data_IF_269310422433
#
_entry.id   IF_269310422433
#
_cell.length_a   1.000
_cell.length_b   1.000
_cell.length_c   1.000
_cell.angle_alpha   90.00
_cell.angle_beta   90.00
_cell.angle_gamma   90.00
#
_symmetry.space_group_name_H-M   'P 1'
#
loop_
_entity.id
_entity.type
_entity.pdbx_description
1 polymer ?
#
# COMPACT_ATOMS: atom_id res chain seq x y z
N UNK A 1 -17.60 9.44 9.81
CA UNK A 1 -16.55 8.86 9.11
C UNK A 1 -15.66 10.09 10.19
N UNK A 2 -14.79 9.81 11.43
CA UNK A 2 -14.13 10.73 11.80
C UNK A 2 -12.48 11.03 11.48
N UNK A 3 -13.29 12.41 11.90
CA UNK A 3 -12.69 13.42 10.83
C UNK A 3 -10.71 13.47 11.25
N UNK A 4 -9.93 12.73 10.88
CA UNK A 4 -8.04 13.10 10.99
C UNK A 4 -7.73 14.57 11.39
N UNK A 5 -7.68 15.35 12.12
CA UNK A 5 -6.88 16.19 11.95
C UNK A 5 -5.76 16.11 10.72
N UNK A 6 -4.96 17.41 10.47
CA UNK A 6 -4.29 17.59 9.52
C UNK A 6 -2.86 17.16 9.87
N UNK A 7 -2.38 17.11 10.87
CA UNK A 7 -1.26 16.53 11.83
C UNK A 7 -1.50 15.09 11.80
N UNK A 8 -2.30 14.91 12.26
CA UNK A 8 -2.70 13.06 12.71
C UNK A 8 -2.61 12.52 11.43
N UNK A 9 -3.07 13.09 10.03
CA UNK A 9 -2.79 12.49 8.34
C UNK A 9 -1.62 12.34 8.38
N UNK A 10 -0.86 13.82 8.48
CA UNK A 10 0.87 13.63 8.06
C UNK A 10 1.48 12.61 8.91
N UNK A 11 1.61 12.53 10.50
CA UNK A 11 2.01 11.41 11.12
C UNK A 11 1.34 10.26 10.49
N UNK A 12 0.17 9.83 10.15
CA UNK A 12 -0.13 8.39 9.77
C UNK A 12 0.42 8.63 8.59
N UNK A 13 0.57 9.06 7.69
CA UNK A 13 1.66 9.18 6.67
C UNK A 13 3.61 8.52 6.53
N UNK A 14 4.17 9.29 7.22
CA UNK A 14 4.88 9.69 7.63
C UNK A 14 5.18 7.62 7.81
N UNK A 15 4.38 7.14 8.87
CA UNK A 15 4.21 5.75 9.53
C UNK A 15 4.22 4.48 8.69
N UNK A 16 3.25 4.98 7.74
CA UNK A 16 3.07 4.05 6.28
C UNK A 16 4.02 4.39 5.47
N UNK A 17 4.69 5.19 5.68
CA UNK A 17 6.02 5.02 4.87
C UNK A 17 7.25 4.36 5.36
N UNK A 18 7.89 4.48 6.56
CA UNK A 18 8.56 4.42 7.49
C UNK A 18 8.62 2.63 7.59
N UNK A 19 7.51 2.26 7.65
CA UNK A 19 6.36 1.45 8.02
C UNK A 19 6.97 -0.24 6.59
N UNK A 20 6.55 0.94 5.72
CA UNK A 20 6.92 0.15 4.33
C UNK A 20 8.00 -0.01 3.84
N UNK A 21 9.12 0.61 4.14
CA UNK A 21 10.59 0.98 3.85
C UNK A 21 11.27 -0.16 4.61
N UNK A 22 11.36 -0.16 6.40
CA UNK A 22 11.71 -1.12 7.09
C UNK A 22 11.16 -2.06 7.73
N UNK A 23 9.70 -2.47 7.43
CA UNK A 23 9.49 -3.47 8.07
C UNK A 23 9.14 -3.64 9.61
N UNK A 24 9.61 -2.35 10.48
CA UNK A 24 9.74 -2.53 11.48
C UNK A 24 8.71 -1.50 12.39
N UNK A 25 8.28 -1.96 13.47
CA UNK A 25 7.14 -0.65 14.42
C UNK A 25 8.01 0.53 14.27
N UNK A 26 6.95 1.60 14.24
CA UNK A 26 7.26 2.70 14.03
C UNK A 26 7.64 3.80 15.74
N UNK A 27 8.87 4.07 16.02
CA UNK A 27 8.86 4.86 17.61
C UNK A 27 8.87 6.33 17.20
N UNK A 28 7.80 6.63 18.18
CA UNK A 28 7.54 8.56 18.11
C UNK A 28 8.94 8.67 18.25
N UNK A 29 10.08 8.43 18.53
CA UNK A 29 11.47 9.08 18.38
C UNK A 29 12.36 9.07 16.81
N UNK A 30 11.47 8.38 16.01
CA UNK A 30 11.53 8.17 14.90
C UNK A 30 11.06 9.35 13.62
N UNK A 31 9.96 9.75 14.42
CA UNK A 31 9.31 10.68 13.33
C UNK A 31 9.78 12.11 14.21
N UNK A 32 10.14 12.67 14.95
CA UNK A 32 10.11 13.42 15.69
C UNK A 32 11.11 14.39 14.91
N UNK A 33 12.27 14.06 14.38
CA UNK A 33 13.20 15.21 13.63
C UNK A 33 12.49 15.77 12.42
N UNK A 34 11.80 14.85 11.59
CA UNK A 34 10.87 15.08 10.24
C UNK A 34 9.59 15.89 10.44
N UNK A 35 9.07 15.96 11.88
CA UNK A 35 8.01 16.49 11.73
C UNK A 35 8.29 18.13 12.99
N UNK A 36 8.95 17.86 13.26
CA UNK A 36 9.42 19.24 14.42
C UNK A 36 8.75 18.91 16.11
N UNK A 37 8.50 18.05 16.43
CA UNK A 37 7.75 17.71 17.26
C UNK A 37 8.56 16.81 18.53
N UNK A 38 7.53 17.28 19.50
CA UNK A 38 8.42 16.23 20.28
C UNK A 38 7.85 15.01 20.66
N UNK A 39 8.50 13.69 21.07
CA UNK A 39 8.52 12.10 21.25
C UNK A 39 7.11 11.90 21.77
N UNK A 40 7.19 13.02 22.82
CA UNK A 40 5.72 12.63 24.01
C UNK A 40 4.39 13.64 23.20
N UNK A 41 4.75 14.61 22.20
CA UNK A 41 3.32 14.85 21.21
C UNK A 41 3.09 13.79 20.88
N UNK A 42 4.03 12.87 19.53
CA UNK A 42 4.25 12.42 19.04
C UNK A 42 3.24 10.76 19.45
N UNK A 43 3.80 10.60 20.70
CA UNK A 43 3.40 9.60 20.85
C UNK A 43 1.25 9.73 21.42
N UNK A 44 1.29 10.71 21.86
CA UNK A 44 -0.03 11.31 22.39
C UNK A 44 -0.87 11.18 20.91
N UNK A 45 -0.32 11.85 19.78
CA UNK A 45 -1.20 11.59 19.05
C UNK A 45 -1.37 10.21 18.01
N UNK A 46 -0.05 9.46 18.05
CA UNK A 46 0.09 8.38 17.78
C UNK A 46 -0.98 7.20 18.83
N UNK A 47 -1.23 7.23 20.03
CA UNK A 47 -2.44 6.90 20.70
C UNK A 47 -3.98 7.30 20.54
N UNK A 48 -4.12 8.72 20.14
CA UNK A 48 -5.03 8.79 19.30
C UNK A 48 -5.72 8.34 17.62
N UNK A 49 -4.66 8.06 16.89
CA UNK A 49 -4.44 7.38 15.79
C UNK A 49 -4.37 5.66 15.84
N UNK A 50 -4.00 4.82 17.14
CA UNK A 50 -4.57 3.71 17.41
C UNK A 50 -6.23 3.61 18.05
N UNK A 51 -6.53 4.19 18.88
CA UNK A 51 -7.98 5.02 19.42
C UNK A 51 -9.06 4.91 18.17
N UNK A 52 -8.76 5.59 17.06
CA UNK A 52 -9.25 5.51 16.09
C UNK A 52 -8.98 4.28 15.16
N UNK A 53 -8.59 3.00 15.39
CA UNK A 53 -8.21 2.15 14.56
C UNK A 53 -7.30 1.89 13.66
N UNK A 54 -6.35 3.38 13.60
CA UNK A 54 -5.52 3.15 12.18
C UNK A 54 -4.04 2.68 12.38
N UNK A 55 -3.49 2.88 13.78
CA UNK A 55 -2.87 1.49 14.18
C UNK A 55 -2.42 1.02 15.21
N UNK A 56 -1.38 0.44 15.32
CA UNK A 56 -1.70 -0.64 16.58
C UNK A 56 -0.55 -0.88 17.27
N UNK A 57 -0.26 -1.42 18.79
CA UNK A 57 0.77 -1.66 19.16
C UNK A 57 0.94 -3.53 19.10
N UNK A 58 2.07 -3.89 18.60
CA UNK A 58 2.44 -5.23 18.46
C UNK A 58 2.43 -5.79 20.11
N UNK A 59 3.32 -5.06 20.95
CA UNK A 59 3.59 -5.17 22.26
C UNK A 59 4.30 -3.73 22.75
N UNK A 60 3.66 -3.85 24.12
CA UNK A 60 3.31 -2.83 24.80
C UNK A 60 4.65 -1.80 25.52
N UNK A 61 6.05 -2.56 24.59
CA UNK A 61 7.43 -1.38 24.37
C UNK A 61 7.89 -1.53 23.12
N UNK A 62 7.20 -2.26 21.80
CA UNK A 62 7.14 -1.72 20.28
C UNK A 62 6.58 -0.26 20.12
N UNK A 63 7.07 -0.01 19.08
CA UNK A 63 6.54 1.57 18.58
C UNK A 63 4.88 0.94 17.27
N UNK A 64 4.57 1.47 17.09
CA UNK A 64 3.05 1.18 15.89
C UNK A 64 3.02 0.87 14.54
N UNK A 65 2.17 0.30 14.31
CA UNK A 65 2.52 -0.24 13.13
C UNK A 65 1.00 -0.18 12.38
N UNK A 66 0.39 0.28 10.78
CA UNK A 66 -0.57 0.48 10.52
C UNK A 66 -0.88 -0.62 10.10
N UNK A 67 -2.68 -0.60 10.53
CA UNK A 67 -3.12 -1.56 10.36
C UNK A 67 -4.06 -1.39 8.73
N UNK A 68 -4.98 -1.92 8.60
CA UNK A 68 -5.61 -1.95 6.82
C UNK A 68 -6.22 -0.67 6.85
N UNK A 69 -6.66 -0.21 8.30
CA UNK A 69 -7.46 1.07 8.05
C UNK A 69 -6.78 2.12 7.59
N UNK A 70 -5.28 2.30 8.24
CA UNK A 70 -4.49 3.42 7.45
C UNK A 70 -4.01 2.93 6.45
N UNK A 71 -4.06 2.00 5.70
CA UNK A 71 -3.10 1.74 4.17
C UNK A 71 -4.15 2.16 3.45
N UNK A 72 -5.84 1.76 3.33
CA UNK A 72 -6.53 2.20 3.13
C UNK A 72 -7.01 4.14 3.03
N UNK A 73 -6.12 4.68 4.19
CA UNK A 73 -6.62 5.80 4.01
C UNK A 73 -5.44 6.51 3.58
N UNK A 74 -4.31 5.93 3.48
CA UNK A 74 -3.09 6.50 2.63
C UNK A 74 -3.49 6.43 1.32
N UNK A 75 -3.61 5.51 0.93
CA UNK A 75 -4.42 4.81 -0.71
C UNK A 75 -5.09 5.68 -1.25
N UNK A 76 -5.88 6.23 -0.32
CA UNK A 76 -7.35 6.90 -0.95
C UNK A 76 -7.13 8.69 -0.61
N UNK A 77 -5.54 8.76 -0.37
CA UNK A 77 -5.05 10.34 -0.21
C UNK A 77 -5.25 11.21 -1.35
N UNK A 78 -5.65 12.18 -1.60
CA UNK A 78 -5.31 12.79 -3.30
C UNK A 78 -3.71 13.00 -3.78
N UNK A 79 -2.66 12.45 -2.53
CA UNK A 79 -1.54 12.49 -2.92
C UNK A 79 -0.54 11.80 -4.11
N UNK A 80 -1.06 11.76 -4.94
CA UNK A 80 -0.96 12.00 -6.34
C UNK A 80 0.65 11.16 -6.39
N UNK A 81 0.61 9.92 -6.80
CA UNK A 81 1.61 9.88 -8.29
C UNK A 81 3.08 9.12 -7.78
N UNK A 82 3.20 8.94 -6.68
CA UNK A 82 4.36 7.99 -6.58
C UNK A 82 4.24 6.59 -6.57
N UNK A 83 3.43 5.85 -6.66
CA UNK A 83 3.23 4.56 -7.16
C UNK A 83 2.68 4.60 -8.83
N UNK A 84 1.91 5.75 -9.32
CA UNK A 84 1.17 5.74 -10.50
C UNK A 84 2.36 6.37 -11.53
N UNK A 85 3.22 7.45 -11.30
CA UNK A 85 4.26 7.58 -12.17
C UNK A 85 5.42 6.96 -12.02
N UNK A 86 6.00 6.19 -11.33
CA UNK A 86 7.01 4.90 -11.31
C UNK A 86 6.17 4.10 -12.23
N UNK A 87 5.16 3.30 -11.49
CA UNK A 87 4.63 1.77 -11.90
C UNK A 87 3.95 2.35 -13.94
N UNK A 88 3.28 3.85 -14.12
CA UNK A 88 3.17 4.20 -15.15
C UNK A 88 3.95 3.85 -16.62
N UNK A 89 5.89 4.09 -15.87
CA UNK A 89 6.61 4.32 -16.55
C UNK A 89 7.15 2.96 -16.29
N UNK A 90 7.17 2.05 -15.61
CA UNK A 90 7.34 0.70 -15.80
C UNK A 90 6.55 -0.22 -16.72
N UNK A 91 4.99 0.09 -16.60
CA UNK A 91 4.20 -0.50 -17.43
C UNK A 91 3.82 0.03 -18.58
N UNK A 92 4.28 0.95 -19.06
CA UNK A 92 4.37 1.79 -20.52
C UNK A 92 5.52 1.07 -21.47
N UNK A 93 6.48 0.41 -20.72
CA UNK A 93 7.45 -0.37 -21.18
C UNK A 93 7.56 -1.86 -21.40
N UNK A 94 6.82 -2.42 -20.32
CA UNK A 94 6.59 -4.17 -20.12
C UNK A 94 5.26 -4.10 -20.11
N UNK A 95 4.41 -5.21 -21.62
CA UNK A 95 2.82 -5.49 -20.99
C UNK A 95 2.43 -6.04 -19.63
N UNK A 96 3.59 -7.33 -19.14
CA UNK A 96 3.32 -7.71 -18.09
C UNK A 96 4.95 -7.63 -17.71
N UNK A 97 4.70 -7.54 -16.14
CA UNK A 97 6.38 -7.60 -15.28
C UNK A 97 5.72 -8.04 -14.03
N UNK A 98 7.21 -9.40 -14.28
CA UNK A 98 7.09 -10.20 -12.94
C UNK A 98 8.37 -9.88 -11.67
N UNK A 99 7.76 -10.30 -10.60
CA UNK A 99 8.76 -9.67 -9.53
C UNK A 99 8.76 -10.95 -8.64
N UNK A 100 9.74 -11.85 -9.12
CA UNK A 100 10.42 -13.17 -8.00
C UNK A 100 10.78 -13.06 -6.67
N UNK A 101 10.76 -13.51 -5.97
CA UNK A 101 11.19 -13.95 -4.60
C UNK A 101 11.64 -15.47 -4.57
N UNK A 102 12.33 -15.66 -3.41
CA UNK A 102 12.71 -17.22 -2.55
C UNK A 102 10.97 -17.87 -2.71
N UNK A 103 10.27 -17.21 -2.35
CA UNK A 103 8.76 -18.03 -1.72
C UNK A 103 7.71 -18.12 -3.18
N UNK A 104 7.79 -16.57 -3.19
CA UNK A 104 6.37 -16.15 -4.02
C UNK A 104 6.94 -15.32 -5.24
N UNK A 105 6.13 -15.55 -6.37
CA UNK A 105 6.08 -14.56 -7.99
C UNK A 105 4.62 -13.67 -7.47
N UNK A 106 4.78 -12.39 -7.70
CA UNK A 106 3.88 -11.52 -8.31
C UNK A 106 3.93 -11.11 -9.57
N UNK A 107 2.81 -11.05 -10.53
CA UNK A 107 2.47 -10.96 -11.68
C UNK A 107 1.50 -10.28 -11.86
N UNK A 108 2.09 -8.98 -12.63
CA UNK A 108 1.14 -7.33 -12.56
C UNK A 108 1.23 -7.26 -14.15
N UNK A 109 0.02 -6.41 -14.41
CA UNK A 109 -0.36 -6.04 -15.71
C UNK A 109 -1.35 -5.31 -15.80
N UNK A 110 -1.56 -4.21 -16.81
CA UNK A 110 -2.40 -3.26 -16.91
C UNK A 110 -3.79 -4.07 -17.47
N UNK A 111 -5.05 -3.51 -16.90
CA UNK A 111 -6.29 -3.61 -18.21
C UNK A 111 -7.04 -2.49 -18.34
N UNK A 112 -7.51 -2.35 -19.31
CA UNK A 112 -8.26 -1.03 -19.73
C UNK A 112 -9.87 -1.50 -19.88
N UNK A 113 -10.65 -1.06 -18.67
CA UNK A 113 -11.88 -1.24 -18.76
C UNK A 113 -12.78 -0.30 -19.95
N UNK A 114 -13.81 -0.68 -19.82
CA UNK A 114 -14.89 0.06 -21.30
C UNK A 114 -15.22 1.42 -21.14
N UNK A 115 -14.83 2.42 -19.50
CA UNK A 115 -15.02 3.48 -18.86
C UNK A 115 -13.24 4.19 -19.45
N UNK A 116 -12.39 3.66 -19.81
CA UNK A 116 -10.94 4.63 -19.93
C UNK A 116 -10.59 4.24 -18.83
N UNK A 117 -10.96 4.08 -17.57
CA UNK A 117 -10.06 3.79 -16.41
C UNK A 117 -8.71 2.91 -17.00
N UNK A 118 -7.85 2.94 -16.34
CA UNK A 118 -7.19 1.77 -16.40
C UNK A 118 -6.97 1.25 -15.29
N UNK A 119 -6.86 0.49 -14.67
CA UNK A 119 -7.03 -0.64 -13.61
C UNK A 119 -5.82 -1.97 -13.80
N UNK A 120 -5.69 -2.48 -12.69
CA UNK A 120 -4.21 -3.04 -12.23
C UNK A 120 -4.83 -4.10 -12.09
N UNK A 121 -4.33 -5.53 -12.58
CA UNK A 121 -4.26 -6.94 -12.58
C UNK A 121 -3.28 -7.24 -12.15
N UNK A 122 -3.28 -7.89 -10.56
CA UNK A 122 -1.73 -8.28 -10.06
C UNK A 122 -2.36 -9.91 -9.67
N UNK A 123 -1.79 -10.97 -9.88
CA UNK A 123 -1.69 -12.04 -9.28
C UNK A 123 -0.22 -12.76 -8.46
N UNK A 124 -0.52 -12.76 -7.29
CA UNK A 124 0.47 -13.39 -6.37
C UNK A 124 0.12 -14.62 -6.51
N UNK A 125 1.67 -15.75 -6.75
CA UNK A 125 1.17 -17.29 -6.83
C UNK A 125 3.13 -17.62 -6.01
N UNK A 126 2.97 -18.65 -5.42
CA UNK A 126 3.80 -19.99 -5.65
C UNK A 126 5.27 -19.94 -6.41
N UNK A 127 6.50 -19.35 -6.25
CA UNK A 127 7.76 -19.49 -7.16
C UNK A 127 7.38 -20.79 -8.46
N UNK A 128 7.37 -21.41 -8.16
CA UNK A 128 7.67 -23.32 -8.36
C UNK A 128 6.36 -23.25 -9.59
N UNK A 129 5.30 -22.68 -9.95
CA UNK A 129 4.17 -22.83 -10.39
C UNK A 129 4.70 -22.00 -11.98
N UNK A 130 4.26 -22.85 -13.14
CA UNK A 130 4.53 -23.10 -14.58
C UNK A 130 4.02 -21.74 -14.95
N UNK A 131 5.03 -20.71 -15.98
CA UNK A 131 4.87 -19.43 -16.02
C UNK A 131 3.44 -19.15 -17.23
N UNK A 132 3.41 -19.95 -18.42
CA UNK A 132 2.84 -19.98 -19.35
C UNK A 132 0.90 -19.96 -18.88
N UNK A 133 0.54 -20.84 -17.91
CA UNK A 133 -0.91 -21.03 -16.79
C UNK A 133 -0.83 -19.98 -16.22
N UNK A 134 0.06 -18.99 -15.23
CA UNK A 134 -0.31 -18.08 -14.86
C UNK A 134 -0.45 -16.90 -15.68
N UNK A 135 0.03 -16.87 -16.81
CA UNK A 135 -0.57 -15.77 -18.34
C UNK A 135 -1.92 -16.49 -18.77
N UNK A 136 -2.09 -17.48 -18.70
CA UNK A 136 -3.61 -17.84 -19.15
C UNK A 136 -4.44 -17.19 -17.91
N UNK A 137 -4.29 -17.43 -16.98
CA UNK A 137 -5.02 -17.11 -15.85
C UNK A 137 -5.33 -15.85 -15.46
N UNK A 138 -4.51 -14.72 -16.00
CA UNK A 138 -4.52 -13.37 -15.67
C UNK A 138 -5.20 -13.01 -16.64
N UNK A 139 -5.24 -13.32 -18.25
CA UNK A 139 -5.96 -13.16 -19.54
C UNK A 139 -7.67 -13.71 -19.46
N UNK A 140 -7.17 -14.83 -18.87
CA UNK A 140 -9.08 -15.17 -17.98
C UNK A 140 -9.51 -14.27 -17.10
N UNK A 141 -8.86 -14.06 -15.82
CA UNK A 141 -9.25 -13.04 -14.75
C UNK A 141 -9.74 -11.56 -15.78
N UNK A 142 -8.78 -10.99 -16.82
CA UNK A 142 -9.36 -9.91 -17.52
C UNK A 142 -10.79 -9.85 -18.58
N UNK A 143 -10.84 -11.08 -19.30
CA UNK A 143 -12.16 -11.26 -19.36
C UNK A 143 -13.61 -11.47 -18.99
N UNK A 144 -12.87 -11.60 -17.49
CA UNK A 144 -14.01 -12.08 -16.87
C UNK A 144 -14.69 -10.74 -15.82
N UNK A 145 -13.23 -10.15 -15.48
CA UNK A 145 -13.73 -8.60 -15.38
C UNK A 145 -14.48 -7.42 -16.35
N UNK A 146 -13.90 -8.22 -18.13
CA UNK A 146 -15.10 -7.14 -18.55
C UNK A 146 -16.04 -7.41 -18.78
N UNK A 147 -16.80 -8.56 -18.53
CA UNK A 147 -18.04 -8.83 -18.17
C UNK A 147 -18.75 -8.57 -16.80
N UNK A 148 -18.46 -8.31 -15.79
CA UNK A 148 -18.38 -7.69 -14.46
C UNK A 148 -19.01 -6.04 -14.48
N UNK A 149 -18.34 -5.41 -15.76
CA UNK A 149 -18.39 -3.75 -16.49
C UNK A 149 -19.44 -3.70 -17.09
N UNK A 150 -20.65 -4.88 -17.34
CA UNK A 150 -22.19 -4.57 -17.68
C UNK A 150 -23.31 -4.24 -16.89
#
# INVERSE_FOLDING_TARGET
MDKLTERQQKILELIVKEYVDNTKPVSSKALARDLGLSSATLRNEMTGLESSGYLTQPHTSAGRIPTEKAYRFFIGQPQKNIFEKQFNHLCGQVGVEMIRTQKYSLIITQHKTLHKKSEIVGLISPTRMRYDYNIELINKLKEMLEDFDL
#
